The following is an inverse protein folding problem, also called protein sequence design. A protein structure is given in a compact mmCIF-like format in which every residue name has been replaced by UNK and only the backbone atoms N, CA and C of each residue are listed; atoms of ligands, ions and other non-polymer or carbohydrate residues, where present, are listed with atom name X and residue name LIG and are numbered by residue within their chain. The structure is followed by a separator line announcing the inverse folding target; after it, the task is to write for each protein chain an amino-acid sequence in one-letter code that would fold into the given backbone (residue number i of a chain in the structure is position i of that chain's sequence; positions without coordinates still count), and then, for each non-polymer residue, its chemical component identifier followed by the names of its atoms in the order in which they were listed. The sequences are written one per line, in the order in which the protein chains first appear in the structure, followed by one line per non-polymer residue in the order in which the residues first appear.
data_IF_208572557601
#
_entry.id   IF_208572557601
#
_cell.length_a   1.000
_cell.length_b   1.000
_cell.length_c   1.000
_cell.angle_alpha   90.00
_cell.angle_beta   90.00
_cell.angle_gamma   90.00
#
_symmetry.space_group_name_H-M   'P 1'
#
loop_
_entity.id
_entity.type
_entity.pdbx_description
1 polymer ?
#
# COMPACT_ATOMS: atom_id res chain seq x y z
N UNK A 1 1.89 -3.94 -38.50
CA UNK A 1 1.17 -3.42 -36.92
C UNK A 1 2.32 -1.65 -36.80
N UNK A 2 1.89 -1.01 -36.47
CA UNK A 2 2.79 -0.12 -36.13
C UNK A 2 3.63 0.18 -34.87
N UNK A 3 4.57 0.11 -34.60
CA UNK A 3 5.79 -0.22 -33.27
C UNK A 3 5.15 0.95 -32.22
N UNK A 4 4.59 2.36 -33.01
CA UNK A 4 3.91 2.99 -31.93
C UNK A 4 3.00 2.78 -31.13
N UNK A 5 2.35 1.82 -31.60
CA UNK A 5 0.92 1.56 -31.11
C UNK A 5 0.85 0.19 -30.34
N UNK A 6 2.16 -0.64 -30.28
CA UNK A 6 2.78 -1.44 -29.39
C UNK A 6 3.34 -1.02 -28.11
N UNK A 7 3.98 -0.11 -28.35
CA UNK A 7 4.36 0.52 -27.44
C UNK A 7 3.83 1.69 -26.45
N UNK A 8 2.59 2.32 -27.10
CA UNK A 8 1.79 2.82 -26.44
C UNK A 8 1.03 2.28 -25.34
N UNK A 9 0.63 1.32 -25.54
CA UNK A 9 0.35 0.29 -24.91
C UNK A 9 0.56 -0.30 -23.25
N UNK A 10 1.91 0.26 -23.12
CA UNK A 10 2.36 0.14 -21.25
C UNK A 10 2.68 1.48 -21.10
N UNK A 11 3.11 2.33 -21.97
CA UNK A 11 3.69 3.79 -21.60
C UNK A 11 1.97 4.52 -21.29
N UNK A 12 1.01 3.94 -21.77
CA UNK A 12 -0.34 4.81 -21.25
C UNK A 12 -1.24 3.86 -20.05
N UNK A 13 -0.76 2.52 -19.94
CA UNK A 13 -1.11 1.65 -18.31
C UNK A 13 0.00 1.19 -17.96
N UNK A 14 -0.18 1.36 -16.46
CA UNK A 14 1.05 0.37 -15.53
C UNK A 14 0.35 0.25 -13.95
N UNK A 15 0.49 -1.16 -13.21
CA UNK A 15 0.02 -1.01 -11.96
C UNK A 15 1.39 -1.68 -11.56
N UNK A 16 1.57 -0.93 -10.81
CA UNK A 16 2.76 -1.48 -9.53
C UNK A 16 2.51 -2.03 -8.08
N UNK A 17 1.91 -3.01 -7.83
CA UNK A 17 1.93 -3.65 -6.68
C UNK A 17 3.05 -3.48 -5.69
N UNK A 18 3.18 -3.15 -4.85
CA UNK A 18 4.02 -2.96 -3.27
C UNK A 18 4.02 -4.39 -2.42
N UNK A 19 5.34 -4.77 -2.41
CA UNK A 19 4.69 -5.72 -0.81
C UNK A 19 6.35 -5.46 -0.16
N UNK A 20 6.62 -6.21 1.23
CA UNK A 20 7.50 -6.43 1.68
C UNK A 20 6.92 -6.24 3.37
N UNK A 21 8.46 -6.60 4.24
CA UNK A 21 7.89 -6.69 5.43
C UNK A 21 7.91 -4.79 6.04
N UNK A 22 7.35 -4.83 7.10
CA UNK A 22 6.92 -4.10 8.25
C UNK A 22 7.98 -3.35 8.47
N UNK A 23 7.94 -1.83 7.99
CA UNK A 23 9.12 -0.52 7.97
C UNK A 23 10.19 -1.67 6.62
N UNK A 24 9.59 -2.02 5.55
CA UNK A 24 10.70 -2.21 4.77
C UNK A 24 10.83 -1.12 3.71
N UNK A 25 9.90 -0.83 3.30
CA UNK A 25 9.97 0.47 2.67
C UNK A 25 8.36 1.29 1.77
N UNK A 26 7.51 0.04 1.60
CA UNK A 26 6.32 0.07 0.73
C UNK A 26 5.60 1.69 0.82
N UNK A 27 5.28 2.14 1.47
CA UNK A 27 4.65 3.58 1.08
C UNK A 27 5.64 4.49 1.15
N UNK A 28 6.71 4.79 1.62
CA UNK A 28 7.86 5.31 0.96
C UNK A 28 7.61 5.16 -0.52
N UNK A 29 8.26 4.23 -1.17
CA UNK A 29 8.37 3.79 -2.92
C UNK A 29 7.16 4.22 -2.99
N UNK A 30 5.95 4.22 -2.83
CA UNK A 30 4.96 4.52 -3.37
C UNK A 30 4.38 5.96 -2.77
N UNK A 31 5.21 6.38 -2.46
CA UNK A 31 5.06 8.44 -2.05
C UNK A 31 6.22 8.74 -3.25
N UNK A 32 7.19 8.36 -3.23
CA UNK A 32 8.30 8.43 -4.46
C UNK A 32 7.69 8.36 -5.99
N UNK A 33 6.88 7.27 -5.99
CA UNK A 33 5.98 7.07 -7.37
C UNK A 33 5.17 8.03 -7.65
N UNK A 34 4.46 8.30 -7.35
CA UNK A 34 3.58 9.54 -7.03
C UNK A 34 3.81 10.80 -6.89
N UNK A 35 4.77 11.20 -6.61
CA UNK A 35 5.79 12.40 -6.63
C UNK A 35 6.03 13.07 -8.20
N UNK A 36 6.46 14.03 -8.36
CA UNK A 36 7.18 14.97 -9.78
C UNK A 36 8.73 14.39 -9.65
N UNK A 37 9.28 14.18 -11.04
CA UNK A 37 10.66 13.39 -11.19
C UNK A 37 11.59 13.80 -10.46
N UNK A 38 11.54 14.68 -10.08
CA UNK A 38 12.48 15.76 -9.48
C UNK A 38 12.48 16.24 -8.11
N UNK A 39 11.67 15.06 -7.40
CA UNK A 39 11.17 14.28 -6.19
C UNK A 39 12.80 13.35 -5.88
N UNK A 40 12.92 12.79 -7.28
CA UNK A 40 14.06 12.10 -7.23
C UNK A 40 15.27 12.03 -7.09
N UNK A 41 15.59 13.41 -7.70
CA UNK A 41 16.93 14.22 -8.25
C UNK A 41 17.13 14.74 -6.79
N UNK A 42 16.19 15.04 -6.20
CA UNK A 42 16.11 16.06 -5.04
C UNK A 42 16.39 14.86 -4.07
N UNK A 43 16.45 13.67 -3.72
CA UNK A 43 16.56 12.91 -2.73
C UNK A 43 17.45 12.03 -2.68
N UNK A 44 17.72 11.85 -3.96
CA UNK A 44 18.63 10.16 -3.74
C UNK A 44 19.16 9.74 -5.26
N UNK A 45 19.33 10.48 -6.35
CA UNK A 45 19.86 10.37 -7.35
C UNK A 45 21.08 10.83 -7.72
N UNK A 46 22.11 9.87 -7.45
CA UNK A 46 23.74 10.45 -7.31
C UNK A 46 24.20 11.47 -8.89
N UNK A 47 25.31 11.96 -8.63
CA UNK A 47 25.62 12.72 -9.52
C UNK A 47 26.50 11.50 -10.59
N UNK A 48 26.78 11.87 -12.73
CA UNK A 48 27.30 11.14 -12.79
C UNK A 48 29.22 10.78 -12.86
N UNK A 49 28.91 12.01 -12.02
CA UNK A 49 30.66 11.91 -11.29
C UNK A 49 31.22 11.23 -10.19
N UNK A 50 30.14 10.26 -9.57
CA UNK A 50 30.45 9.96 -8.74
C UNK A 50 30.50 8.37 -9.04
N UNK A 51 30.48 8.12 -10.61
CA UNK A 51 30.39 6.60 -11.12
C UNK A 51 31.76 6.53 -11.61
N UNK A 52 32.96 5.55 -11.62
CA UNK A 52 33.49 5.10 -12.16
C UNK A 52 33.82 4.84 -13.47
N UNK A 53 32.75 3.84 -13.33
CA UNK A 53 32.57 3.24 -14.87
C UNK A 53 31.66 3.60 -15.85
N UNK A 54 32.69 3.95 -16.90
CA UNK A 54 31.92 4.66 -18.13
C UNK A 54 30.51 4.01 -18.74
N UNK A 55 30.86 2.80 -19.00
CA UNK A 55 29.35 1.71 -19.50
C UNK A 55 27.95 2.05 -18.20
N UNK A 56 28.68 2.16 -17.30
CA UNK A 56 27.53 2.21 -16.22
C UNK A 56 27.13 3.61 -16.02
N UNK A 57 27.48 4.96 -16.33
CA UNK A 57 27.57 6.53 -16.58
C UNK A 57 26.64 6.38 -17.76
N UNK A 58 26.80 5.88 -18.70
CA UNK A 58 26.25 5.58 -20.22
C UNK A 58 24.73 5.12 -19.57
N UNK A 59 24.88 4.17 -19.34
CA UNK A 59 23.24 3.62 -18.75
C UNK A 59 22.61 4.42 -17.89
N UNK A 60 23.09 4.70 -17.04
CA UNK A 60 22.78 5.86 -15.71
C UNK A 60 21.95 7.09 -16.32
N UNK A 61 22.95 7.62 -17.31
CA UNK A 61 22.44 8.89 -18.29
C UNK A 61 21.11 8.58 -19.21
N UNK A 62 21.16 7.47 -19.64
CA UNK A 62 20.33 6.99 -20.33
C UNK A 62 18.78 7.13 -20.05
N UNK A 63 18.86 6.20 -19.03
CA UNK A 63 17.43 6.01 -17.86
C UNK A 63 17.26 7.49 -17.11
N UNK A 64 18.34 7.77 -16.78
CA UNK A 64 18.20 9.20 -15.95
C UNK A 64 17.38 10.48 -17.39
N UNK A 65 17.99 10.82 -18.51
CA UNK A 65 17.89 11.57 -19.74
C UNK A 65 16.45 10.77 -20.27
N UNK A 66 15.86 10.01 -20.39
CA UNK A 66 14.87 9.07 -21.09
C UNK A 66 13.06 9.82 -19.92
N UNK A 67 13.79 9.14 -18.68
CA UNK A 67 12.67 9.51 -17.59
C UNK A 67 12.57 11.49 -17.44
N UNK A 68 13.74 11.86 -17.39
CA UNK A 68 13.79 13.31 -17.38
C UNK A 68 12.85 13.89 -18.50
N UNK A 69 12.89 13.32 -19.43
CA UNK A 69 12.30 14.44 -20.30
C UNK A 69 10.54 14.47 -20.50
N UNK A 70 10.13 15.70 -20.80
CA UNK A 70 8.49 15.86 -20.62
C UNK A 70 7.94 14.66 -21.04
N UNK A 71 6.96 14.43 -20.57
CA UNK A 71 5.86 13.11 -20.51
C UNK A 71 6.22 11.56 -20.44
N UNK A 72 7.50 11.27 -19.99
CA UNK A 72 8.15 10.30 -19.63
C UNK A 72 7.55 10.04 -18.42
N UNK A 73 7.98 10.71 -17.49
CA UNK A 73 7.64 10.71 -15.88
C UNK A 73 5.94 11.10 -15.86
N UNK A 74 4.97 10.05 -15.63
CA UNK A 74 3.94 10.62 -14.83
C UNK A 74 3.15 10.05 -13.20
N UNK A 75 3.10 10.62 -12.78
CA UNK A 75 2.99 10.55 -10.91
C UNK A 75 1.84 9.28 -10.98
N UNK A 76 2.14 8.14 -10.26
CA UNK A 76 1.23 7.51 -9.65
C UNK A 76 0.42 7.75 -8.97
N UNK A 77 -0.98 7.26 -9.32
CA UNK A 77 -2.02 7.84 -8.12
C UNK A 77 -1.67 6.26 -7.10
N UNK A 78 -1.74 6.63 -5.95
CA UNK A 78 -1.90 6.09 -4.53
C UNK A 78 -2.90 5.35 -4.56
N UNK A 79 -3.36 4.10 -4.73
CA UNK A 79 -4.30 3.04 -3.57
C UNK A 79 -3.90 2.59 -2.58
N UNK A 80 -3.96 2.97 -1.52
CA UNK A 80 -2.92 2.22 -0.24
C UNK A 80 -4.21 1.20 0.39
N UNK A 81 -3.80 0.34 0.93
CA UNK A 81 -4.44 -1.13 1.27
C UNK A 81 -5.27 -1.11 2.49
N UNK A 82 -4.48 0.22 3.34
CA UNK A 82 -5.42 -0.15 4.84
C UNK A 82 -6.64 1.73 4.21
N UNK A 83 -6.58 2.65 3.29
CA UNK A 83 -7.94 2.53 2.95
C UNK A 83 -8.97 2.57 1.77
N UNK A 84 -8.31 1.23 1.45
CA UNK A 84 -9.21 0.08 0.69
C UNK A 84 -10.11 -0.47 1.74
N UNK A 85 -9.64 -0.99 3.14
CA UNK A 85 -10.09 -1.47 3.72
C UNK A 85 -11.16 -1.24 4.86
N UNK A 86 -10.49 0.19 5.10
CA UNK A 86 -11.76 1.64 5.47
C UNK A 86 -12.82 2.01 4.69
N UNK A 87 -12.29 1.95 3.48
CA UNK A 87 -13.91 2.08 2.23
C UNK A 87 -14.70 0.43 2.21
N UNK A 88 -14.06 -0.54 2.48
CA UNK A 88 -15.58 -1.53 2.71
C UNK A 88 -15.93 -1.65 4.60
N UNK A 89 -15.12 -0.94 4.87
CA UNK A 89 -16.03 -0.93 6.50
C UNK A 89 -16.72 -0.03 6.42
N UNK A 90 -16.70 1.17 5.32
CA UNK A 90 -18.10 1.92 5.26
C UNK A 90 -18.92 1.70 4.63
N UNK A 91 -18.42 1.29 3.77
CA UNK A 91 -19.78 0.09 2.24
C UNK A 91 -20.87 -0.77 3.38
N UNK A 92 -20.12 -1.49 3.86
CA UNK A 92 -21.00 -2.54 4.77
C UNK A 92 -21.56 -1.78 5.99
N UNK A 93 -20.86 -1.20 7.06
CA UNK A 93 -21.47 -0.70 8.47
C UNK A 93 -21.08 0.69 8.80
N UNK A 94 -20.87 1.45 8.02
CA UNK A 94 -20.79 2.61 8.08
C UNK A 94 -22.48 3.68 8.29
N UNK A 95 -22.78 4.68 9.25
CA UNK A 95 -23.51 4.65 9.60
C UNK A 95 -24.28 3.62 10.60
N UNK A 96 -23.72 2.70 10.71
CA UNK A 96 -24.66 1.71 11.53
C UNK A 96 -23.95 1.68 12.82
N UNK A 97 -24.19 2.15 13.98
CA UNK A 97 -23.59 2.48 14.88
C UNK A 97 -23.23 0.94 16.06
N UNK A 98 -24.51 -0.03 15.77
CA UNK A 98 -24.43 -1.10 16.60
C UNK A 98 -23.05 -1.59 16.10
N UNK A 99 -22.99 -1.58 14.28
CA UNK A 99 -21.89 -2.76 13.48
C UNK A 99 -20.54 -2.02 14.17
N UNK A 100 -20.29 -0.81 14.18
CA UNK A 100 -19.22 0.44 14.95
C UNK A 100 -19.01 -0.47 15.79
N UNK A 101 -19.69 -0.30 16.70
CA UNK A 101 -19.60 -0.55 17.65
C UNK A 101 -19.19 -1.98 18.55
N UNK A 102 -19.47 -2.77 17.64
CA UNK A 102 -19.20 -4.50 17.41
C UNK A 102 -17.72 -4.54 16.79
N UNK A 103 -17.26 -3.59 15.92
CA UNK A 103 -16.00 -3.82 15.39
C UNK A 103 -15.35 -3.35 16.45
N UNK A 104 -15.23 -2.30 17.01
CA UNK A 104 -14.63 -1.83 17.99
C UNK A 104 -14.27 -3.20 19.13
N UNK A 105 -15.37 -3.46 19.66
CA UNK A 105 -15.65 -4.47 21.09
C UNK A 105 -14.91 -5.59 20.53
N UNK A 106 -14.85 -5.87 19.30
CA UNK A 106 -14.46 -7.03 18.96
C UNK A 106 -13.23 -7.40 18.52
N UNK A 107 -12.39 -6.21 17.75
CA UNK A 107 -11.38 -6.23 16.77
C UNK A 107 -10.46 -5.10 17.41
N UNK A 108 -10.57 -4.06 18.14
CA UNK A 108 -9.57 -2.83 18.04
C UNK A 108 -9.00 -3.49 19.85
N UNK A 109 -7.76 -4.59 19.41
CA UNK A 109 -7.07 -5.22 20.59
C UNK A 109 -5.99 -5.80 20.26
N UNK A 110 -5.49 -5.46 21.17
CA UNK A 110 -3.48 -6.08 20.82
C UNK A 110 -3.59 -7.69 20.63
N UNK A 111 -4.82 -8.62 21.20
CA UNK A 111 -5.37 -10.25 20.83
C UNK A 111 -6.54 -9.75 21.28
N UNK A 112 -7.36 -11.35 20.46
CA UNK A 112 -8.25 -11.65 21.04
C UNK A 112 -8.82 -11.70 22.26
N UNK A 113 -8.33 -12.00 23.45
CA UNK A 113 -8.79 -12.26 24.56
C UNK A 113 -8.28 -11.10 25.67
N UNK A 114 -8.16 -9.64 24.88
CA UNK A 114 -7.90 -8.70 25.83
C UNK A 114 -9.62 -7.88 25.78
N UNK A 115 -9.75 -7.37 26.97
CA UNK A 115 -10.72 -6.76 27.42
C UNK A 115 -10.71 -5.66 27.18
N UNK A 116 -11.31 -4.78 26.04
CA UNK A 116 -10.73 -3.16 25.67
C UNK A 116 -11.70 -2.67 25.87
N UNK A 117 -13.59 -3.20 26.88
CA UNK A 117 -14.26 -1.92 27.02
C UNK A 117 -13.99 -0.66 27.40
N UNK A 118 -13.31 -0.25 28.56
CA UNK A 118 -12.74 1.06 28.92
C UNK A 118 -11.78 1.82 27.99
N UNK A 119 -11.40 1.32 26.60
CA UNK A 119 -11.12 1.75 25.86
C UNK A 119 -11.89 2.58 25.01
N UNK A 120 -12.59 1.10 24.21
CA UNK A 120 -13.67 1.56 23.25
C UNK A 120 -14.67 2.56 23.89
N UNK A 121 -14.82 2.29 25.09
CA UNK A 121 -15.57 3.68 25.44
C UNK A 121 -15.05 5.03 25.63
N UNK A 122 -13.79 4.86 25.71
CA UNK A 122 -13.25 6.40 25.36
C UNK A 122 -13.22 6.56 24.05
N UNK A 123 -13.29 5.54 23.01
CA UNK A 123 -13.06 6.52 21.81
C UNK A 123 -14.49 6.65 21.18
N UNK A 124 -15.32 5.58 21.42
CA UNK A 124 -16.53 5.20 20.97
C UNK A 124 -17.18 6.54 20.30
N UNK A 125 -17.27 7.44 21.26
CA UNK A 125 -17.89 8.89 21.03
C UNK A 125 -17.74 9.62 19.75
N UNK A 126 -16.26 9.80 19.61
CA UNK A 126 -15.79 10.55 18.88
C UNK A 126 -15.87 9.71 17.69
N UNK A 127 -15.55 8.50 17.70
CA UNK A 127 -15.96 7.93 16.11
C UNK A 127 -17.41 7.73 15.91
N UNK A 128 -18.20 8.07 16.71
CA UNK A 128 -19.80 8.40 16.75
C UNK A 128 -19.61 9.60 16.06
N UNK A 129 -19.30 10.58 16.48
CA UNK A 129 -19.20 11.94 16.00
C UNK A 129 -18.38 12.08 14.42
N UNK A 130 -17.69 11.51 14.71
CA UNK A 130 -17.06 11.12 12.65
C UNK A 130 -17.98 10.62 12.14
N UNK A 131 -18.33 9.52 12.55
CA UNK A 131 -19.63 9.03 11.15
C UNK A 131 -20.71 9.79 11.06
N UNK A 132 -20.81 10.63 12.38
CA UNK A 132 -22.12 11.29 12.00
C UNK A 132 -21.98 12.78 11.10
N UNK A 133 -20.28 13.42 11.58
CA UNK A 133 -19.72 14.49 10.56
C UNK A 133 -20.23 13.88 9.24
N UNK A 134 -19.85 12.76 8.81
CA UNK A 134 -19.50 11.99 7.25
C UNK A 134 -20.48 11.56 6.75
N UNK A 135 -21.73 11.54 7.63
CA UNK A 135 -23.17 10.90 6.89
C UNK A 135 -23.41 10.67 5.90
N UNK A 136 -22.83 12.18 5.08
CA UNK A 136 -23.72 12.19 3.85
C UNK A 136 -22.87 11.24 3.09
N UNK A 137 -21.50 11.74 3.03
CA UNK A 137 -20.21 10.63 1.79
C UNK A 137 -20.70 9.32 2.19
N UNK A 138 -20.66 8.96 3.54
CA UNK A 138 -20.92 7.12 4.22
C UNK A 138 -22.31 6.95 3.46
N UNK A 139 -23.51 7.41 3.43
CA UNK A 139 -24.92 7.02 2.68
C UNK A 139 -24.29 6.92 0.72
N UNK A 140 -23.72 7.19 0.40
CA UNK A 140 -23.01 7.49 -0.74
C UNK A 140 -22.50 5.95 -1.05
N UNK A 141 -21.13 6.21 -0.26
CA UNK A 141 -20.46 5.14 -0.52
C UNK A 141 -21.30 3.65 -0.31
N UNK A 142 -22.30 3.73 0.62
CA UNK A 142 -23.17 2.72 0.86
C UNK A 142 -24.14 2.66 -0.22
N UNK A 143 -24.35 3.35 -0.87
CA UNK A 143 -25.19 3.27 -1.96
C UNK A 143 -25.00 2.59 -3.18
N UNK A 144 -23.58 2.78 -3.22
CA UNK A 144 -21.96 1.73 -4.50
C UNK A 144 -23.33 0.12 -4.34
N UNK A 145 -23.13 -0.34 -5.48
CA UNK A 145 -23.75 -2.00 -5.66
C UNK A 145 -22.55 -2.75 -5.08
N UNK A 146 -22.82 -3.91 -4.97
CA UNK A 146 -21.34 -4.57 -4.85
C UNK A 146 -20.33 -4.71 -5.70
N UNK A 147 -19.30 -4.42 -5.43
CA UNK A 147 -18.30 -4.10 -6.17
C UNK A 147 -17.77 -5.07 -7.30
N UNK A 148 -18.43 -5.81 -7.55
CA UNK A 148 -18.29 -7.01 -8.75
C UNK A 148 -19.45 -6.95 -9.58
N UNK A 149 -20.17 -6.06 -9.52
CA UNK A 149 -21.62 -5.50 -10.25
C UNK A 149 -20.96 -4.26 -11.31
N UNK A 150 -20.36 -3.76 -10.61
CA UNK A 150 -19.57 -2.11 -10.61
C UNK A 150 -19.07 -2.89 -12.42
N UNK A 151 -19.73 -2.28 -13.64
CA UNK A 151 -19.82 -2.64 -14.57
C UNK A 151 -19.57 -1.27 -15.44
N UNK A 152 -20.44 -0.32 -15.59
CA UNK A 152 -20.58 0.83 -16.25
C UNK A 152 -19.44 2.06 -15.94
N UNK A 153 -19.41 2.66 -16.95
CA UNK A 153 -18.21 3.82 -16.74
C UNK A 153 -19.04 5.12 -16.08
N UNK A 154 -20.30 5.44 -15.75
CA UNK A 154 -20.88 5.85 -14.76
C UNK A 154 -20.32 5.51 -13.47
N UNK A 155 -20.64 4.35 -13.21
CA UNK A 155 -20.52 3.64 -11.70
C UNK A 155 -19.26 3.95 -11.37
N UNK A 156 -18.25 3.41 -12.40
CA UNK A 156 -16.61 3.68 -12.30
C UNK A 156 -16.28 4.83 -12.07
N UNK A 157 -17.14 6.02 -12.71
CA UNK A 157 -16.50 7.26 -12.62
C UNK A 157 -17.46 7.76 -10.91
N UNK A 158 -18.34 6.96 -10.35
CA UNK A 158 -18.61 7.23 -9.25
C UNK A 158 -17.94 6.68 -7.86
N UNK A 159 -17.62 5.72 -8.65
CA UNK A 159 -16.61 4.36 -7.33
C UNK A 159 -15.19 5.80 -7.15
N UNK A 160 -14.79 6.08 -8.25
CA UNK A 160 -13.44 6.79 -8.21
C UNK A 160 -13.49 8.41 -7.47
N UNK A 161 -14.66 8.75 -8.23
CA UNK A 161 -14.85 10.16 -7.01
C UNK A 161 -15.59 10.43 -5.50
N UNK A 162 -15.53 9.11 -4.58
CA UNK A 162 -15.82 8.68 -3.48
C UNK A 162 -14.65 8.20 -3.19
N UNK A 163 -13.55 7.33 -3.64
CA UNK A 163 -12.42 6.55 -2.88
C UNK A 163 -11.51 7.65 -3.25
N UNK A 164 -11.27 8.60 -4.51
CA UNK A 164 -10.22 9.84 -4.84
C UNK A 164 -10.70 10.91 -3.99
N UNK A 165 -11.57 11.09 -3.65
CA UNK A 165 -11.79 12.76 -3.10
C UNK A 165 -11.58 13.06 -1.88
N UNK A 166 -11.44 14.49 -1.59
CA UNK A 166 -10.57 15.03 -0.37
C UNK A 166 -11.35 14.74 1.13
N UNK A 167 -12.81 14.53 1.13
CA UNK A 167 -13.63 14.23 2.01
C UNK A 167 -13.73 12.72 2.31
N UNK A 168 -13.35 11.94 2.10
CA UNK A 168 -12.51 10.43 2.03
C UNK A 168 -11.25 10.30 2.74
N UNK A 169 -10.55 11.42 1.87
CA UNK A 169 -9.16 11.75 2.64
C UNK A 169 -8.96 12.30 3.90
N UNK A 170 -9.93 13.41 4.18
CA UNK A 170 -10.48 14.16 5.76
C UNK A 170 -11.05 12.79 6.63
N UNK A 171 -12.06 12.01 6.54
CA UNK A 171 -12.89 11.49 7.28
C UNK A 171 -11.86 10.11 7.48
N UNK A 172 -11.06 9.71 6.65
CA UNK A 172 -9.96 8.48 7.31
C UNK A 172 -8.88 9.04 7.87
N UNK A 173 -8.35 10.80 7.70
CA UNK A 173 -7.22 11.03 8.29
C UNK A 173 -7.92 11.07 9.87
N UNK A 174 -9.37 12.25 10.39
CA UNK A 174 -9.98 12.01 11.81
C UNK A 174 -9.91 11.13 12.03
N UNK A 175 -10.19 9.83 11.43
CA UNK A 175 -10.45 8.63 12.09
C UNK A 175 -9.24 8.28 12.35
N UNK A 176 -8.32 7.84 11.57
CA UNK A 176 -7.15 7.28 12.63
C UNK A 176 -6.26 8.13 13.08
N UNK A 177 -6.90 9.62 13.08
CA UNK A 177 -6.18 10.03 14.39
C UNK A 177 -6.77 9.64 15.70
N UNK A 178 -7.90 9.31 15.80
CA UNK A 178 -8.61 9.36 16.77
C UNK A 178 -8.28 7.71 17.22
N UNK A 179 -8.49 6.54 16.22
CA UNK A 179 -7.99 5.17 16.60
C UNK A 179 -6.50 4.85 16.91
N UNK A 180 -5.74 5.85 15.96
CA UNK A 180 -4.26 5.43 16.49
C UNK A 180 -3.55 6.37 17.11
N UNK A 181 -4.47 7.27 18.10
CA UNK A 181 -3.72 8.03 19.45
C UNK A 181 -3.24 7.07 20.62
N UNK A 182 -2.17 7.11 21.31
CA UNK A 182 -1.90 6.63 22.18
C UNK A 182 -1.66 5.17 22.43
N UNK A 183 -2.61 4.44 23.15
CA UNK A 183 -2.13 2.91 23.11
C UNK A 183 -2.53 2.17 22.03
N UNK A 184 -3.77 3.09 21.38
CA UNK A 184 -4.58 2.70 19.99
C UNK A 184 -3.96 2.29 18.49
N UNK A 185 -2.55 2.78 18.76
CA UNK A 185 -2.11 2.58 17.21
C UNK A 185 -2.05 1.63 17.42
N UNK A 186 -1.64 0.46 17.96
CA UNK A 186 -1.42 -1.14 17.64
C UNK A 186 -2.53 -2.11 17.32
N UNK A 187 -3.49 -1.10 18.23
CA UNK A 187 -4.67 -1.90 18.11
C UNK A 187 -5.68 -1.60 16.47
N UNK A 188 -5.15 -0.43 16.41
CA UNK A 188 -5.71 -0.21 15.12
C UNK A 188 -5.22 -1.01 14.01
N UNK A 189 -4.08 -1.74 14.32
CA UNK A 189 -3.34 -2.43 13.22
C UNK A 189 -3.88 -3.91 13.19
N UNK A 190 -3.97 -4.18 14.53
CA UNK A 190 -4.49 -5.86 14.69
C UNK A 190 -6.41 -5.55 14.04
N UNK A 191 -7.05 -4.50 14.50
CA UNK A 191 -8.70 -4.19 13.71
C UNK A 191 -8.57 -4.75 12.41
N UNK A 192 -7.38 -3.84 11.76
CA UNK A 192 -7.31 -3.60 10.35
C UNK A 192 -6.94 -5.14 9.28
N UNK A 193 -5.64 -6.09 10.12
CA UNK A 193 -5.75 -7.06 9.99
C UNK A 193 -6.77 -8.31 10.45
N UNK A 194 -7.48 -8.13 11.18
CA UNK A 194 -8.81 -9.03 11.53
C UNK A 194 -9.78 -9.12 10.10
N UNK A 195 -9.79 -7.18 10.16
CA UNK A 195 -10.70 -6.84 8.61
C UNK A 195 -10.25 -7.39 7.54
N UNK A 196 -8.96 -7.50 7.43
CA UNK A 196 -8.49 -8.03 5.89
C UNK A 196 -8.92 -9.52 6.06
N UNK A 197 -8.49 -10.28 6.89
CA UNK A 197 -8.86 -11.60 7.30
C UNK A 197 -10.13 -11.93 7.19
N UNK A 198 -11.30 -11.22 7.70
CA UNK A 198 -12.51 -11.51 7.96
C UNK A 198 -13.25 -11.21 5.92
N UNK A 199 -12.57 -10.25 5.72
CA UNK A 199 -13.31 -10.27 4.48
C UNK A 199 -12.85 -11.08 3.40
N UNK A 200 -11.72 -11.94 3.43
CA UNK A 200 -11.21 -12.90 2.50
C UNK A 200 -12.20 -14.05 2.69
N UNK A 201 -12.54 -14.40 4.31
CA UNK A 201 -12.99 -15.41 4.42
C UNK A 201 -14.70 -15.57 4.43
N UNK A 202 -15.15 -14.37 4.32
CA UNK A 202 -16.27 -14.28 4.63
C UNK A 202 -17.49 -13.28 3.64
N UNK A 203 -16.67 -12.20 3.47
CA UNK A 203 -17.00 -11.06 2.74
C UNK A 203 -17.58 -10.10 3.44
N UNK A 204 -17.75 -9.61 5.17
CA UNK A 204 -17.63 -9.21 5.98
C UNK A 204 -16.74 -8.54 7.32
N UNK A 205 -16.83 -7.02 7.77
CA UNK A 205 -15.64 -6.52 7.91
C UNK A 205 -15.60 -7.30 9.41
N UNK A 206 -16.67 -7.68 9.94
CA UNK A 206 -16.99 -7.74 11.32
C UNK A 206 -17.43 -9.12 11.60
N UNK A 207 -16.96 -10.49 10.35
CA UNK A 207 -17.04 -11.48 10.57
C UNK A 207 -17.99 -12.05 11.02
N UNK A 208 -19.39 -11.93 10.77
CA UNK A 208 -20.65 -11.99 10.84
C UNK A 208 -21.35 -13.42 9.59
N UNK A 209 -20.27 -13.53 8.47
CA UNK A 209 -20.65 -14.24 7.51
C UNK A 209 -20.02 -15.97 8.03
N UNK A 210 -20.39 -16.49 7.12
CA UNK A 210 -19.69 -18.08 6.89
C UNK A 210 -18.61 -18.11 5.72
N UNK A 211 -17.52 -18.92 6.38
CA UNK A 211 -16.95 -19.12 5.49
C UNK A 211 -16.87 -19.45 3.97
N UNK A 212 -16.56 -18.54 3.08
CA UNK A 212 -16.88 -19.24 1.64
C UNK A 212 -15.62 -18.37 0.91
N UNK A 213 -14.56 -19.25 0.08
CA UNK A 213 -13.17 -19.10 -0.23
C UNK A 213 -13.73 -18.14 -1.58
N UNK A 214 -15.16 -18.26 -2.19
CA UNK A 214 -15.60 -17.00 -3.53
C UNK A 214 -15.31 -15.43 -2.70
N UNK A 215 -14.88 -15.61 -1.37
CA UNK A 215 -14.61 -14.04 -0.80
C UNK A 215 -13.16 -13.74 -0.91
N UNK A 216 -12.13 -14.97 -1.28
CA UNK A 216 -10.73 -14.76 -1.14
C UNK A 216 -10.24 -13.05 -1.93
N UNK A 217 -10.81 -13.23 -2.75
CA UNK A 217 -10.61 -12.14 -3.84
C UNK A 217 -11.67 -10.47 -3.34
N UNK A 218 -12.44 -10.78 -2.33
CA UNK A 218 -12.99 -9.46 -2.10
C UNK A 218 -12.40 -8.17 -2.32
N UNK A 219 -11.25 -7.98 -1.70
CA UNK A 219 -10.40 -6.77 -0.89
C UNK A 219 -9.68 -6.19 -3.02
N UNK A 220 -9.69 -7.41 -3.46
CA UNK A 220 -8.65 -6.86 -4.95
C UNK A 220 -9.73 -6.99 -5.60
N UNK A 221 -10.87 -7.43 -5.68
CA UNK A 221 -12.12 -6.79 -6.53
C UNK A 221 -12.38 -5.53 -6.22
N UNK A 222 -12.37 -4.78 -5.32
CA UNK A 222 -12.38 -3.20 -4.90
C UNK A 222 -11.25 -2.87 -5.70
N UNK A 223 -10.29 -2.55 -5.27
CA UNK A 223 -8.71 -2.48 -6.29
C UNK A 223 -8.72 -2.88 -7.60
N UNK A 224 -9.32 -3.60 -8.19
CA UNK A 224 -9.75 -3.90 -9.53
C UNK A 224 -10.60 -2.90 -9.83
N UNK A 225 -11.61 -2.86 -8.85
CA UNK A 225 -12.48 -1.34 -9.65
C UNK A 225 -12.16 0.23 -9.43
N UNK A 226 -11.45 0.24 -8.32
CA UNK A 226 -10.66 1.28 -8.59
C UNK A 226 -9.42 1.55 -9.42
N UNK A 227 -8.84 0.82 -9.54
CA UNK A 227 -7.75 0.89 -11.22
C UNK A 227 -8.98 1.37 -12.44
N UNK A 228 -10.11 0.73 -12.55
CA UNK A 228 -10.92 0.67 -13.85
C UNK A 228 -11.40 2.03 -13.60
N UNK A 229 -11.70 2.41 -12.68
CA UNK A 229 -12.44 3.85 -12.37
C UNK A 229 -11.50 4.90 -12.69
N UNK A 230 -9.96 4.92 -11.96
CA UNK A 230 -9.24 5.80 -12.22
C UNK A 230 -8.65 5.97 -13.96
N UNK A 231 -8.94 4.51 -14.36
CA UNK A 231 -8.77 4.76 -16.08
C UNK A 231 -9.93 4.79 -16.67
N UNK A 232 -10.60 4.95 -16.38
CA UNK A 232 -12.11 5.90 -16.67
C UNK A 232 -12.27 7.12 -16.76
N UNK A 233 -11.69 7.43 -15.57
CA UNK A 233 -11.86 9.14 -15.16
C UNK A 233 -10.50 9.91 -15.70
N UNK A 234 -9.56 9.13 -16.23
CA UNK A 234 -8.45 9.77 -16.93
C UNK A 234 -8.55 9.18 -18.35
N UNK A 235 -9.46 8.91 -18.68
CA UNK A 235 -10.08 8.30 -20.47
C UNK A 235 -8.25 8.06 -21.25
N UNK A 236 -7.99 9.13 -22.10
CA UNK A 236 -7.40 9.00 -22.84
C UNK A 236 -5.80 9.54 -22.29
N UNK A 237 -5.79 9.91 -20.97
CA UNK A 237 -4.65 10.00 -20.67
C UNK A 237 -3.63 9.14 -19.96
N UNK A 238 -2.83 8.91 -19.89
CA UNK A 238 -1.67 7.61 -19.46
C UNK A 238 -2.22 7.25 -17.67
N UNK A 239 -2.21 6.09 -17.00
CA UNK A 239 -2.88 5.49 -15.85
C UNK A 239 -1.60 4.89 -15.35
N UNK A 240 -1.15 5.61 -14.53
CA UNK A 240 -0.37 4.86 -13.75
C UNK A 240 -0.63 4.72 -12.22
N UNK A 241 -1.15 3.75 -11.55
CA UNK A 241 -1.39 3.16 -10.36
C UNK A 241 -0.43 2.70 -9.83
N UNK A 242 0.28 2.73 -8.70
CA UNK A 242 0.60 1.91 -7.44
C UNK A 242 -0.45 1.49 -6.30
N UNK A 243 -0.13 0.19 -5.53
CA UNK A 243 -0.89 -0.20 -4.79
C UNK A 243 -0.14 -0.52 -3.40
N UNK A 244 -0.11 0.62 -2.20
CA UNK A 244 0.99 0.29 -1.28
C UNK A 244 0.54 -0.88 -0.59
N UNK A 245 0.97 -1.95 -0.98
CA UNK A 245 1.17 -3.18 0.80
C UNK A 245 0.34 -4.28 0.45
N UNK A 246 0.29 -4.78 -0.71
CA UNK A 246 -0.27 -5.98 -1.13
C UNK A 246 0.23 -6.83 -0.01
N UNK A 247 -0.09 -7.95 1.01
CA UNK A 247 -0.24 -8.83 1.82
C UNK A 247 -0.50 -10.16 1.87
N UNK A 248 -1.15 -10.60 0.72
CA UNK A 248 -1.81 -11.87 0.43
C UNK A 248 -1.30 -12.24 -0.96
N UNK A 249 -0.72 -13.50 -1.00
CA UNK A 249 -0.18 -13.99 -2.39
C UNK A 249 -1.14 -14.36 -3.76
N UNK A 250 -2.40 -14.50 -3.28
CA UNK A 250 -3.17 -14.76 -3.73
C UNK A 250 -3.96 -13.46 -5.09
N UNK A 251 -4.10 -12.82 -4.37
CA UNK A 251 -4.46 -11.60 -4.43
C UNK A 251 -3.42 -10.45 -5.37
N UNK A 252 -1.58 -10.65 -5.58
CA UNK A 252 -1.12 -10.64 -6.21
C UNK A 252 -1.38 -11.54 -7.39
N UNK A 253 -1.56 -12.70 -7.68
CA UNK A 253 -2.07 -14.09 -8.34
C UNK A 253 -3.06 -13.13 -9.39
N UNK A 254 -3.96 -12.47 -8.94
CA UNK A 254 -5.36 -12.00 -8.86
C UNK A 254 -5.19 -10.78 -10.30
N UNK A 255 -4.31 -10.23 -9.62
CA UNK A 255 -3.33 -9.19 -10.66
C UNK A 255 -2.62 -8.99 -11.71
N UNK A 256 -1.48 -10.31 -11.59
CA UNK A 256 -0.78 -10.79 -12.27
C UNK A 256 -1.46 -11.43 -13.82
N UNK A 257 -2.70 -11.96 -13.41
CA UNK A 257 -3.58 -12.83 -14.54
C UNK A 257 -4.10 -11.86 -15.24
N UNK A 258 -4.59 -10.77 -14.50
CA UNK A 258 -5.99 -9.32 -15.02
C UNK A 258 -5.09 -8.65 -15.53
N UNK A 259 -3.59 -8.56 -15.50
CA UNK A 259 -3.08 -6.93 -15.76
C UNK A 259 -1.60 -7.52 -16.66
N UNK A 260 -1.99 -7.79 -17.76
CA UNK A 260 -0.22 -7.58 -18.49
C UNK A 260 1.22 -6.79 -17.58
N UNK A 261 0.15 -5.29 -17.79
CA UNK A 261 1.11 -4.03 -17.44
C UNK A 261 1.28 -4.02 -15.97
N UNK A 262 1.22 -5.65 -14.93
CA UNK A 262 1.06 -4.99 -13.49
C UNK A 262 2.39 -5.82 -13.36
N UNK A 263 3.13 -5.31 -12.11
CA UNK A 263 4.67 -5.73 -12.27
C UNK A 263 5.04 -5.26 -10.14
N UNK A 264 4.95 -6.48 -9.51
CA UNK A 264 5.20 -6.85 -8.20
C UNK A 264 6.56 -6.13 -7.89
N UNK A 265 6.64 -5.43 -6.67
CA UNK A 265 7.82 -4.91 -6.28
C UNK A 265 7.91 -5.34 -4.71
N UNK A 266 8.88 -5.94 -4.36
CA UNK A 266 9.05 -6.54 -3.01
C UNK A 266 10.27 -5.30 -2.34
N UNK A 267 10.18 -4.66 -1.52
CA UNK A 267 11.13 -3.57 -0.34
C UNK A 267 11.53 -4.07 0.35
N UNK A 268 12.68 -3.54 0.72
CA UNK A 268 13.62 -4.41 1.56
C UNK A 268 14.76 -3.73 2.80
N UNK A 269 14.69 -3.82 4.16
CA UNK A 269 15.45 -2.95 4.85
C UNK A 269 17.18 -4.03 4.50
N UNK A 270 17.72 -3.00 3.96
CA UNK A 270 19.39 -3.60 3.52
C UNK A 270 20.29 -3.35 4.70
N UNK A 271 19.71 -2.16 5.62
CA UNK A 271 20.58 -1.50 6.83
C UNK A 271 19.96 -1.85 8.00
N UNK A 272 19.18 -2.65 8.13
CA UNK A 272 19.13 -2.83 9.20
C UNK A 272 18.06 -1.68 10.50
N UNK A 273 17.71 -0.93 9.93
CA UNK A 273 17.23 0.47 10.49
C UNK A 273 15.72 0.16 10.50
N UNK A 274 15.01 -0.76 10.13
CA UNK A 274 13.35 -0.70 10.67
C UNK A 274 12.81 0.07 11.87
N UNK A 275 13.37 -0.71 13.02
CA UNK A 275 13.10 -0.24 14.46
C UNK A 275 13.12 1.62 14.20
N UNK A 276 14.54 1.92 13.93
CA UNK A 276 14.67 3.07 13.80
C UNK A 276 13.36 3.84 12.82
N UNK A 277 13.35 3.68 11.86
CA UNK A 277 11.85 4.25 10.72
C UNK A 277 10.49 3.99 11.10
N UNK A 278 10.19 2.79 12.30
CA UNK A 278 9.26 2.67 13.39
C UNK A 278 8.86 4.10 13.97
N UNK A 279 9.97 4.21 14.86
CA UNK A 279 10.09 4.85 15.78
C UNK A 279 9.67 6.15 15.20
N UNK A 280 10.58 6.96 14.43
CA UNK A 280 10.42 8.34 13.35
C UNK A 280 9.09 8.05 13.10
N UNK A 281 8.25 7.25 12.55
CA UNK A 281 6.60 7.59 12.43
C UNK A 281 5.68 7.42 13.54
N UNK A 282 6.22 7.08 14.99
CA UNK A 282 5.60 6.70 15.64
C UNK A 282 5.46 7.99 16.24
N UNK A 283 6.93 8.66 16.18
CA UNK A 283 7.30 9.53 16.88
C UNK A 283 5.90 11.01 17.10
N UNK A 284 5.24 10.80 15.85
CA UNK A 284 4.11 12.06 15.66
C UNK A 284 3.24 11.74 16.54
N UNK A 285 2.49 10.56 16.93
CA UNK A 285 1.32 9.88 16.85
C UNK A 285 1.72 9.44 18.56
N UNK A 286 2.66 9.08 19.01
CA UNK A 286 2.84 8.86 20.45
C UNK A 286 4.34 9.59 20.92
N UNK A 287 3.90 10.10 21.76
CA UNK A 287 5.00 10.92 22.36
C UNK A 287 5.88 10.81 23.56
N UNK A 288 4.94 9.78 23.80
CA UNK A 288 5.43 8.78 25.24
C UNK A 288 6.99 7.49 24.53
N UNK A 289 8.02 7.59 25.49
CA UNK A 289 9.03 6.82 24.76
C UNK A 289 9.29 5.78 24.92
N UNK A 290 8.64 5.17 26.23
CA UNK A 290 8.18 3.73 27.04
C UNK A 290 6.91 3.10 26.14
N UNK A 291 6.09 4.05 25.71
CA UNK A 291 5.17 3.11 25.21
C UNK A 291 5.52 2.81 23.82
N UNK A 292 5.83 4.24 22.88
CA UNK A 292 6.18 4.16 21.72
C UNK A 292 7.39 2.31 21.33
N UNK A 293 8.27 2.52 21.96
CA UNK A 293 9.52 1.41 22.16
C UNK A 293 8.26 0.05 22.38
N UNK A 294 7.74 0.06 23.15
CA UNK A 294 6.28 -1.36 23.61
C UNK A 294 5.65 -1.70 22.35
N UNK A 295 4.61 -0.40 21.41
CA UNK A 295 4.11 -0.33 20.00
C UNK A 295 5.04 -0.99 19.02
N UNK A 296 6.75 -0.51 19.02
CA UNK A 296 7.41 -0.94 17.83
C UNK A 296 7.66 -2.33 18.26
N UNK A 297 8.06 -2.70 19.39
CA UNK A 297 8.47 -4.57 19.36
C UNK A 297 6.93 -4.73 18.88
N UNK A 298 5.50 -4.59 19.86
CA UNK A 298 4.25 -5.03 19.10
C UNK A 298 4.13 -5.48 17.53
N UNK A 299 3.94 -4.38 16.90
CA UNK A 299 4.20 -4.19 15.35
C UNK A 299 5.47 -4.83 14.97
N UNK A 300 6.58 -5.18 15.38
CA UNK A 300 7.54 -6.30 14.63
C UNK A 300 6.72 -7.74 14.74
N UNK A 301 6.06 -7.93 15.82
CA UNK A 301 5.79 -9.17 16.70
C UNK A 301 4.42 -9.42 15.41
N UNK A 302 3.77 -8.60 15.05
CA UNK A 302 2.61 -8.83 14.25
C UNK A 302 2.95 -9.24 12.77
N UNK A 303 4.25 -8.30 12.61
CA UNK A 303 5.09 -8.44 11.08
C UNK A 303 5.56 -9.86 10.60
N UNK A 304 5.84 -10.85 12.42
CA UNK A 304 6.50 -12.06 12.17
C UNK A 304 5.34 -12.96 11.65
N UNK A 305 4.12 -12.99 12.10
CA UNK A 305 3.19 -13.60 12.54
C UNK A 305 2.26 -13.21 10.63
N UNK A 306 2.55 -12.19 10.39
CA UNK A 306 2.44 -12.04 8.83
C UNK A 306 3.06 -12.12 7.79
N UNK A 307 4.29 -12.59 8.09
CA UNK A 307 5.06 -12.95 7.10
C UNK A 307 5.57 -14.21 7.44
N UNK A 308 5.33 -15.07 8.16
CA UNK A 308 5.87 -16.76 8.69
C UNK A 308 4.43 -16.89 8.99
N UNK A 309 2.85 -16.95 8.25
CA UNK A 309 2.19 -17.91 8.56
C UNK A 309 2.28 -19.12 7.73
N UNK A 310 1.79 -20.05 8.21
CA UNK A 310 1.85 -21.75 7.59
C UNK A 310 0.45 -21.78 7.38
N UNK A 311 -0.08 -21.05 7.58
CA UNK A 311 -2.31 -21.01 7.44
C UNK A 311 -2.14 -21.48 5.85
N UNK A 312 -1.43 -20.73 4.77
CA UNK A 312 -1.57 -21.68 3.67
C UNK A 312 -1.33 -23.09 3.47
N UNK A 313 -0.52 -23.49 4.31
CA UNK A 313 -0.35 -24.86 4.29
C UNK A 313 -1.07 -26.11 4.93
N UNK A 314 -1.99 -25.05 5.93
CA UNK A 314 -3.44 -25.57 6.50
C UNK A 314 -4.45 -25.65 5.92
N UNK A 315 -4.58 -24.89 4.80
CA UNK A 315 -5.97 -24.80 3.88
C UNK A 315 -6.60 -23.27 4.59
N UNK A 316 -6.02 -21.95 5.29
CA UNK A 316 -6.51 -20.89 5.58
C UNK A 316 -5.81 -19.92 4.47
N UNK A 317 -6.68 -19.35 3.70
CA UNK A 317 -5.85 -18.52 2.76
C UNK A 317 -6.30 -17.41 3.13
N UNK A 318 -7.26 -17.05 4.22
CA UNK A 318 -7.55 -15.80 4.13
C UNK A 318 -6.38 -14.83 5.13
N UNK A 319 -5.55 -15.10 5.65
CA UNK A 319 -4.52 -14.66 6.57
C UNK A 319 -4.05 -13.98 5.60
N UNK A 320 -2.85 -12.73 5.87
CA UNK A 320 -1.86 -12.32 5.21
C UNK A 320 -0.41 -13.43 4.87
N UNK A 321 0.24 -13.85 3.88
CA UNK A 321 1.28 -14.42 3.72
C UNK A 321 2.09 -13.84 2.91
N UNK A 322 3.02 -12.83 3.52
CA UNK A 322 3.97 -11.76 2.85
C UNK A 322 5.04 -12.53 2.47
N UNK A 323 5.90 -13.60 3.12
CA UNK A 323 6.40 -14.11 2.54
C UNK A 323 6.72 -14.54 1.23
N UNK A 324 5.66 -14.81 0.69
CA UNK A 324 5.13 -16.05 -0.65
C UNK A 324 5.01 -14.07 -1.18
N UNK A 325 4.76 -13.11 -0.86
CA UNK A 325 4.77 -12.12 -1.67
C UNK A 325 5.63 -11.62 -2.25
N UNK A 326 6.71 -11.53 -1.21
CA UNK A 326 8.12 -11.30 -1.49
C UNK A 326 8.59 -11.79 -2.65
N UNK A 327 8.30 -13.88 -2.20
CA UNK A 327 8.73 -14.94 -3.11
C UNK A 327 8.76 -14.34 -4.62
N UNK A 328 7.15 -14.06 -4.87
CA UNK A 328 5.94 -14.02 -6.06
C UNK A 328 6.68 -12.41 -6.83
N UNK A 329 7.44 -11.90 -6.28
CA UNK A 329 8.08 -10.25 -6.53
C UNK A 329 8.28 -10.66 -7.87
N UNK A 330 8.17 -9.75 -8.93
CA UNK A 330 9.28 -9.77 -9.79
C UNK A 330 10.75 -8.64 -10.18
N UNK A 331 10.18 -7.76 -9.21
CA UNK A 331 11.38 -6.70 -8.88
C UNK A 331 11.81 -6.69 -7.00
N UNK A 332 13.25 -6.74 -6.80
CA UNK A 332 13.55 -6.08 -5.74
C UNK A 332 14.32 -5.30 -5.64
N UNK A 333 13.51 -4.21 -4.32
CA UNK A 333 14.22 -2.89 -4.69
C UNK A 333 15.01 -2.82 -3.13
N UNK A 334 16.10 -2.37 -3.05
CA UNK A 334 16.77 -1.71 -1.37
C UNK A 334 16.09 -0.60 -1.35
N UNK A 335 15.34 -0.37 -0.18
CA UNK A 335 15.18 0.81 0.63
C UNK A 335 16.16 1.56 1.22
N UNK A 336 17.62 1.74 0.35
CA UNK A 336 18.93 2.36 0.68
C UNK A 336 18.61 3.88 0.65
N UNK A 337 19.23 5.19 0.81
CA UNK A 337 19.43 6.17 0.99
C UNK A 337 20.67 6.22 0.59
N UNK A 338 21.29 7.67 0.29
CA UNK A 338 22.20 8.10 -0.23
C UNK A 338 23.17 8.00 1.11
N UNK A 339 22.89 8.48 2.12
CA UNK A 339 23.21 8.95 3.37
C UNK A 339 23.80 7.22 3.84
N UNK A 340 23.32 6.29 3.67
CA UNK A 340 23.42 4.64 4.03
C UNK A 340 24.37 3.85 2.53
N UNK A 341 24.27 4.07 1.75
CA UNK A 341 25.20 3.90 0.60
C UNK A 341 26.38 3.46 0.73
N UNK A 342 27.97 4.49 0.93
CA UNK A 342 28.93 4.08 1.55
C UNK A 342 29.22 3.02 2.09
N UNK A 343 28.43 2.82 3.41
CA UNK A 343 28.58 1.79 4.47
C UNK A 343 27.91 0.36 3.60
N UNK A 344 27.12 0.46 3.08
CA UNK A 344 26.28 -0.78 2.43
C UNK A 344 27.26 -1.78 1.37
N UNK A 345 27.80 -0.58 0.06
CA UNK A 345 29.28 -1.16 -0.93
C UNK A 345 30.15 -1.70 -0.74
N UNK A 346 30.90 -1.32 0.71
CA UNK A 346 31.85 -1.39 1.59
C UNK A 346 31.48 -2.51 2.37
N UNK A 347 30.36 -3.06 2.69
CA UNK A 347 29.86 -4.39 3.65
C UNK A 347 29.54 -5.36 2.14
N UNK A 348 29.40 -4.86 1.29
CA UNK A 348 28.43 -5.42 0.52
C UNK A 348 29.15 -5.78 -1.16
N UNK A 349 29.82 -4.91 -1.88
CA UNK A 349 30.28 -4.78 -3.25
C UNK A 349 31.60 -4.18 -2.65
N UNK A 350 32.19 -4.57 -2.00
CA UNK A 350 33.77 -4.35 -2.34
C UNK A 350 34.38 -2.61 -2.26
N UNK A 351 33.45 -1.41 -1.78
CA UNK A 351 33.26 -0.46 -2.28
C UNK A 351 32.94 0.02 -3.28
N UNK A 352 32.82 -0.99 -4.12
CA UNK A 352 32.28 -0.50 -5.85
C UNK A 352 30.83 -0.06 -5.57
N UNK A 353 30.86 1.03 -6.17
CA UNK A 353 29.54 2.00 -5.86
C UNK A 353 28.95 2.23 -7.69
N UNK A 354 29.23 1.95 -8.06
CA UNK A 354 28.94 1.80 -9.68
C UNK A 354 27.88 0.40 -9.72
N UNK A 355 26.26 1.08 -9.86
CA UNK A 355 25.21 0.06 -9.19
C UNK A 355 23.79 1.26 -9.22
N UNK A 356 22.96 0.98 -9.60
CA UNK A 356 21.47 1.52 -9.24
C UNK A 356 21.36 1.11 -7.63
N UNK A 357 21.53 1.73 -6.82
CA UNK A 357 21.71 1.20 -5.20
C UNK A 357 20.57 2.30 -4.43
N UNK A 358 20.94 3.33 -4.48
CA UNK A 358 19.51 4.50 -4.10
C UNK A 358 18.45 3.66 -4.73
N UNK A 359 17.27 3.95 -3.37
CA UNK A 359 15.99 3.90 -3.91
C UNK A 359 15.28 4.81 -5.15
N UNK A 360 15.78 5.75 -5.12
CA UNK A 360 15.40 6.66 -5.93
C UNK A 360 16.18 6.16 -7.19
N UNK A 361 17.16 5.76 -7.30
CA UNK A 361 17.92 5.05 -8.57
C UNK A 361 17.37 3.86 -9.34
N UNK A 362 16.90 3.03 -8.42
CA UNK A 362 15.85 2.05 -8.56
C UNK A 362 14.86 2.06 -9.36
N UNK A 363 13.99 3.02 -8.29
CA UNK A 363 12.92 3.48 -9.27
C UNK A 363 12.87 3.79 -10.74
N UNK A 364 13.95 4.52 -10.96
CA UNK A 364 14.00 5.60 -12.07
C UNK A 364 14.45 4.60 -13.55
N UNK A 365 15.44 3.72 -13.18
CA UNK A 365 15.68 2.40 -13.63
C UNK A 365 14.65 1.42 -14.10
N UNK A 366 13.88 1.18 -12.73
CA UNK A 366 12.32 0.40 -12.90
C UNK A 366 11.35 1.00 -14.04
N UNK A 367 11.18 2.23 -13.88
CA UNK A 367 10.60 3.02 -14.53
C UNK A 367 10.70 2.85 -15.89
N UNK A 368 11.80 3.39 -16.49
CA UNK A 368 12.56 3.47 -17.77
C UNK A 368 12.39 1.98 -18.54
N UNK A 369 12.60 1.08 -17.43
CA UNK A 369 12.90 -0.15 -18.41
C UNK A 369 11.16 -0.65 -18.73
N UNK A 370 10.08 -0.25 -17.83
CA UNK A 370 8.82 -0.59 -17.86
C UNK A 370 8.18 0.18 -19.30
N UNK A 371 8.81 1.26 -19.59
CA UNK A 371 8.28 2.50 -20.48
C UNK A 371 8.99 2.30 -21.53
N UNK A 372 10.48 1.50 -21.73
CA UNK A 372 11.46 1.13 -23.09
C UNK A 372 11.43 -0.02 -23.67
N UNK A 373 10.60 -1.13 -21.99
CA UNK A 373 10.55 -2.25 -23.25
C UNK A 373 8.95 -2.68 -23.78
N UNK A 374 8.35 -1.01 -23.78
CA UNK A 374 7.59 -0.79 -24.66
C UNK A 374 7.86 -1.06 -26.16
#
# INVERSE_FOLDING_TARGET
MDLNKLYSLRKDFTVIGLTGRTGSGCSRIAELLSGPFTTLEAKGLRAESEFTDEVFKRKYSICKNFIGHNDNWVPFEIIRYVDVLLFYILHKHGGNLKDLSNLLTNFYKENLSENNQNLVAKIKKDVIDIDSKYTSLIKKIKAIPPFTEIKSDDELKELGALFFNKDFNNLKEELFACLESNEGYYRNRCMLHWVSCNLRRCGDAIGKGLDDISNIFSIANLINRLIKAKRVINDNKPTKIVIDSLRNSLEIMFFKERYSAFYMVATKDVIGNTKKRIDKRLFTKIADKNLREKVINQIIELDEIEYRTKDFSKGTFSSPDVENCIQKSDYHIFNLKVDGLKNFVDDHFEGNSNGFFTREEQLMKLVSLIQQLS
#
